data_IF_273728642708
#
_entry.id   IF_273728642708
#
_cell.length_a   1.000
_cell.length_b   1.000
_cell.length_c   1.000
_cell.angle_alpha   90.00
_cell.angle_beta   90.00
_cell.angle_gamma   90.00
#
_symmetry.space_group_name_H-M   'P 1'
#
loop_
_entity.id
_entity.type
_entity.pdbx_description
1 polymer ?
#
# COMPACT_ATOMS: atom_id res chain seq x y z
N UNK A 1 25.08 -10.09 35.88
CA UNK A 1 23.57 -10.34 35.27
C UNK A 1 23.36 -11.31 35.32
N UNK A 2 22.96 -12.36 36.13
CA UNK A 2 22.96 -13.34 35.90
C UNK A 2 21.79 -13.51 34.80
N UNK A 3 21.61 -14.15 33.76
CA UNK A 3 20.67 -15.06 32.60
C UNK A 3 20.05 -16.00 33.45
N UNK A 4 18.72 -15.60 33.67
CA UNK A 4 18.06 -17.07 34.00
C UNK A 4 17.64 -17.70 33.12
N UNK A 5 18.14 -19.35 32.95
CA UNK A 5 17.89 -20.53 31.85
C UNK A 5 16.48 -20.49 31.82
N UNK A 6 15.22 -19.99 31.75
CA UNK A 6 14.36 -20.60 31.75
C UNK A 6 14.13 -21.49 30.81
N UNK A 7 13.54 -22.63 30.46
CA UNK A 7 13.55 -23.17 28.99
C UNK A 7 11.99 -22.82 28.39
N UNK A 8 12.26 -22.67 27.20
CA UNK A 8 11.11 -21.83 26.32
C UNK A 8 9.92 -22.37 25.45
N UNK A 9 10.38 -23.72 25.56
CA UNK A 9 9.57 -24.70 24.64
C UNK A 9 8.49 -25.34 25.49
N UNK A 10 8.66 -26.09 26.98
CA UNK A 10 7.48 -26.13 27.95
C UNK A 10 6.88 -25.27 28.49
N UNK A 11 5.35 -25.36 27.91
CA UNK A 11 4.55 -24.58 28.55
C UNK A 11 4.79 -25.18 30.51
N UNK A 12 5.12 -23.77 31.41
CA UNK A 12 5.20 -24.33 32.63
C UNK A 12 3.99 -23.98 33.16
N UNK A 13 2.77 -24.91 33.54
CA UNK A 13 1.46 -24.84 34.21
C UNK A 13 1.14 -24.79 35.64
N UNK A 14 2.50 -24.37 36.78
CA UNK A 14 2.39 -24.25 37.48
C UNK A 14 3.02 -22.89 38.17
N UNK A 15 3.63 -22.12 37.27
CA UNK A 15 4.28 -20.31 37.50
C UNK A 15 3.13 -19.88 37.49
N UNK A 16 2.95 -18.78 38.62
CA UNK A 16 2.10 -17.56 39.36
C UNK A 16 2.76 -16.79 38.39
N UNK A 17 3.79 -16.31 38.14
CA UNK A 17 4.18 -15.57 37.76
C UNK A 17 3.69 -14.91 36.18
N UNK A 18 3.23 -14.19 35.98
CA UNK A 18 3.05 -13.58 34.44
C UNK A 18 4.60 -13.33 33.60
N UNK A 19 4.58 -13.74 32.92
CA UNK A 19 5.91 -13.59 31.84
C UNK A 19 5.68 -12.46 31.16
N UNK A 20 6.33 -11.29 30.86
CA UNK A 20 6.27 -10.61 30.23
C UNK A 20 5.74 -11.12 28.53
N UNK A 21 4.50 -11.18 27.85
CA UNK A 21 4.17 -11.73 26.63
C UNK A 21 4.20 -10.15 25.91
N UNK A 22 4.47 -10.37 24.73
CA UNK A 22 4.20 -9.75 23.50
C UNK A 22 3.48 -8.48 23.80
N UNK A 23 4.31 -7.28 23.83
CA UNK A 23 3.31 -6.03 23.36
C UNK A 23 2.04 -6.05 22.23
N UNK A 24 1.00 -6.01 22.86
CA UNK A 24 -0.40 -6.23 22.32
C UNK A 24 -0.82 -4.78 21.71
N UNK A 25 -0.47 -4.26 20.75
CA UNK A 25 -1.99 -3.52 20.16
C UNK A 25 -0.78 -2.20 20.17
N UNK A 26 -0.59 -1.50 18.76
CA UNK A 26 -0.37 0.14 18.70
C UNK A 26 -1.29 0.99 19.62
N UNK A 27 -0.44 1.75 20.62
CA UNK A 27 -0.77 2.54 21.43
C UNK A 27 -2.03 3.13 21.11
N UNK A 28 -2.63 3.78 20.09
CA UNK A 28 -3.73 4.21 19.52
C UNK A 28 -4.71 3.07 19.59
N UNK A 29 -5.62 4.32 19.59
CA UNK A 29 -6.89 3.36 19.20
C UNK A 29 -7.21 3.34 17.37
N UNK A 30 -7.85 2.20 16.60
CA UNK A 30 -8.08 2.23 15.53
C UNK A 30 -8.02 3.38 14.51
N UNK A 31 -9.33 3.78 14.88
CA UNK A 31 -9.78 5.31 14.38
C UNK A 31 -7.98 6.09 14.28
N UNK A 32 -7.58 6.44 15.43
CA UNK A 32 -6.60 7.66 15.36
C UNK A 32 -5.36 6.80 14.35
N UNK A 33 -5.06 5.21 14.39
CA UNK A 33 -4.80 4.76 13.62
C UNK A 33 -4.85 5.03 11.97
N UNK A 34 -6.44 5.24 11.84
CA UNK A 34 -6.71 5.03 10.48
C UNK A 34 -6.10 6.73 10.14
N UNK A 35 -6.58 7.47 10.86
CA UNK A 35 -6.28 9.49 10.65
C UNK A 35 -4.76 9.49 10.42
N UNK A 36 -4.05 8.93 11.19
CA UNK A 36 -2.32 8.91 10.98
C UNK A 36 -1.83 8.52 9.38
N UNK A 37 -2.70 6.74 9.33
CA UNK A 37 -2.29 6.54 7.74
C UNK A 37 -2.36 7.22 7.08
N UNK A 38 -3.87 7.67 6.93
CA UNK A 38 -4.30 8.78 5.75
C UNK A 38 -3.37 10.01 5.88
N UNK A 39 -3.13 10.71 6.81
CA UNK A 39 -1.83 11.34 6.84
C UNK A 39 -0.50 11.43 6.54
N UNK A 40 -0.34 10.61 6.79
CA UNK A 40 0.90 9.52 6.06
C UNK A 40 1.04 9.59 4.48
N UNK A 41 -0.25 8.82 4.01
CA UNK A 41 -0.16 8.47 2.47
C UNK A 41 -0.58 9.75 1.84
N UNK A 42 -1.75 10.71 2.26
CA UNK A 42 -1.35 12.38 1.71
C UNK A 42 0.07 12.81 1.41
N UNK A 43 0.48 13.04 2.51
CA UNK A 43 1.85 13.25 2.73
C UNK A 43 3.17 12.73 1.82
N UNK A 44 3.13 11.78 1.48
CA UNK A 44 3.81 10.68 0.68
C UNK A 44 3.28 10.94 -0.88
N UNK A 45 2.04 11.22 -1.10
CA UNK A 45 1.52 11.57 -2.10
C UNK A 45 2.18 12.93 -2.64
N UNK A 46 1.99 13.74 -1.71
CA UNK A 46 2.17 14.95 -2.11
C UNK A 46 3.66 15.23 -2.63
N UNK A 47 4.75 14.61 -1.43
CA UNK A 47 6.16 14.76 -1.78
C UNK A 47 6.71 14.37 -3.25
N UNK A 48 6.17 12.92 -3.25
CA UNK A 48 5.75 12.54 -4.91
C UNK A 48 5.49 13.15 -5.99
N UNK A 49 4.70 14.15 -5.78
CA UNK A 49 4.09 15.11 -6.80
C UNK A 49 3.09 14.09 -7.75
N UNK A 50 2.42 13.29 -6.57
CA UNK A 50 1.21 12.62 -6.97
C UNK A 50 -0.17 13.32 -6.81
N UNK A 51 -0.87 13.64 -8.06
CA UNK A 51 -2.18 13.92 -7.66
C UNK A 51 -3.46 12.74 -8.29
N UNK A 52 -4.06 12.62 -7.14
CA UNK A 52 -5.30 11.95 -7.41
C UNK A 52 -6.43 12.47 -9.15
N UNK A 53 -7.11 11.63 -9.99
CA UNK A 53 -7.54 12.18 -10.81
C UNK A 53 -8.73 11.05 -10.85
N UNK A 54 -10.01 11.67 -11.01
CA UNK A 54 -11.23 11.11 -10.98
C UNK A 54 -11.74 11.06 -12.22
N UNK A 55 -11.95 9.72 -12.85
CA UNK A 55 -12.85 9.82 -14.28
C UNK A 55 -13.67 8.78 -14.70
N UNK A 56 -14.53 9.22 -15.62
CA UNK A 56 -16.03 8.46 -15.26
C UNK A 56 -15.98 7.74 -16.99
N UNK A 57 -15.91 6.36 -17.25
CA UNK A 57 -15.40 5.83 -18.23
C UNK A 57 -16.33 4.62 -18.58
N UNK A 58 -16.64 4.46 -19.99
CA UNK A 58 -17.85 3.26 -19.62
C UNK A 58 -17.23 1.87 -19.36
N UNK A 59 -18.32 1.16 -19.21
CA UNK A 59 -18.35 0.01 -18.13
C UNK A 59 -16.90 -0.91 -19.56
N UNK A 60 -17.53 -1.38 -20.46
CA UNK A 60 -16.92 -2.12 -21.34
C UNK A 60 -15.33 -1.40 -21.33
N UNK A 61 -14.78 -0.51 -21.65
CA UNK A 61 -13.72 0.34 -21.58
C UNK A 61 -13.02 -0.49 -20.31
N UNK A 62 -13.36 0.24 -19.19
CA UNK A 62 -12.97 -0.39 -17.49
C UNK A 62 -12.92 -2.37 -17.86
N UNK A 63 -13.47 -2.75 -17.96
CA UNK A 63 -13.09 -4.11 -18.71
C UNK A 63 -12.10 -4.58 -19.07
N UNK A 64 -12.13 -4.21 -20.48
CA UNK A 64 -10.66 -4.24 -21.14
C UNK A 64 -9.38 -3.86 -20.59
N UNK A 65 -9.18 -2.69 -20.23
CA UNK A 65 -8.82 -2.13 -19.46
C UNK A 65 -7.81 -3.16 -17.98
N UNK A 66 -8.97 -3.17 -17.22
CA UNK A 66 -8.67 -4.83 -15.96
C UNK A 66 -7.90 -5.63 -16.81
N UNK A 67 -8.47 -6.33 -18.24
CA UNK A 67 -7.82 -7.72 -18.50
C UNK A 67 -6.40 -7.53 -19.33
N UNK A 68 -6.58 -6.51 -19.38
CA UNK A 68 -4.91 -6.06 -20.08
C UNK A 68 -3.98 -5.62 -19.35
N UNK A 69 -4.44 -5.15 -17.96
CA UNK A 69 -3.63 -4.63 -17.15
C UNK A 69 -3.31 -6.14 -16.00
N UNK A 70 -3.83 -7.24 -16.22
CA UNK A 70 -3.61 -8.56 -15.66
C UNK A 70 -3.09 -9.47 -16.44
N UNK A 71 -3.33 -9.37 -18.06
CA UNK A 71 -2.24 -9.86 -18.82
C UNK A 71 -1.05 -9.82 -18.21
N UNK A 72 -0.78 -8.32 -17.93
CA UNK A 72 0.60 -7.59 -18.00
C UNK A 72 1.38 -7.52 -16.82
N UNK A 73 0.46 -8.35 -15.90
CA UNK A 73 0.52 -8.64 -14.08
C UNK A 73 1.35 -7.31 -13.63
N UNK A 74 0.21 -6.04 -13.76
CA UNK A 74 0.56 -4.80 -13.54
C UNK A 74 -0.67 -4.05 -12.92
N UNK A 75 -0.47 -3.01 -12.36
CA UNK A 75 -1.89 -2.51 -11.59
C UNK A 75 -2.49 -1.86 -12.56
N UNK A 76 -4.07 -1.53 -12.74
CA UNK A 76 -4.78 -0.64 -13.43
C UNK A 76 -4.17 0.52 -13.81
N UNK A 77 -3.60 1.53 -12.54
CA UNK A 77 -3.42 2.53 -12.51
C UNK A 77 -2.07 2.95 -13.15
N UNK A 78 -1.29 1.90 -13.19
CA UNK A 78 0.33 1.63 -13.70
C UNK A 78 0.46 1.64 -14.89
N UNK A 79 -0.68 0.65 -15.78
CA UNK A 79 -1.43 0.62 -17.07
C UNK A 79 -1.76 2.11 -17.69
N UNK A 80 -2.31 2.31 -17.11
CA UNK A 80 -3.10 3.89 -17.60
C UNK A 80 -1.67 4.80 -17.54
N UNK A 81 -1.06 4.46 -16.53
CA UNK A 81 -0.09 5.97 -16.65
C UNK A 81 0.66 6.19 -17.71
N UNK A 82 1.21 4.27 -17.86
CA UNK A 82 1.99 4.22 -19.64
C UNK A 82 1.62 4.62 -20.49
N UNK A 83 0.26 4.44 -20.59
CA UNK A 83 -0.66 4.85 -21.82
C UNK A 83 -0.56 6.22 -21.83
N UNK A 84 -1.15 7.11 -21.26
CA UNK A 84 -1.08 8.36 -20.61
C UNK A 84 0.20 9.06 -21.19
N UNK A 85 1.34 8.42 -20.52
CA UNK A 85 2.76 8.73 -20.84
C UNK A 85 3.16 8.52 -22.31
N UNK A 86 2.74 7.31 -22.73
CA UNK A 86 3.65 7.34 -24.33
C UNK A 86 2.06 8.26 -25.21
N UNK A 87 1.25 8.52 -24.98
CA UNK A 87 0.28 9.33 -25.85
C UNK A 87 0.75 10.77 -25.67
N UNK A 88 1.28 11.26 -24.43
CA UNK A 88 1.51 12.22 -24.46
C UNK A 88 3.56 12.58 -24.81
N UNK A 89 3.81 11.44 -25.25
CA UNK A 89 5.36 11.75 -25.96
C UNK A 89 5.16 11.66 -27.29
N UNK A 90 3.99 10.87 -27.82
CA UNK A 90 3.88 10.87 -29.37
C UNK A 90 2.82 12.78 -29.71
N UNK A 91 2.06 13.03 -28.81
CA UNK A 91 1.41 14.28 -29.05
C UNK A 91 2.41 15.55 -28.93
N UNK A 92 3.73 15.38 -28.10
CA UNK A 92 4.58 16.13 -28.40
C UNK A 92 5.65 16.00 -28.61
N UNK A 93 5.95 14.88 -29.69
CA UNK A 93 6.49 15.23 -30.70
C UNK A 93 5.80 15.84 -32.19
N UNK A 94 5.83 16.84 -32.23
CA UNK A 94 4.63 17.57 -33.16
C UNK A 94 5.38 16.88 -34.56
N UNK A 95 5.04 16.66 -35.09
CA UNK A 95 5.07 16.51 -36.66
C UNK A 95 5.85 16.72 -37.48
N UNK A 96 7.49 16.42 -37.44
CA UNK A 96 8.42 16.97 -38.18
C UNK A 96 7.98 16.20 -39.57
N UNK A 97 6.75 17.15 -40.15
CA UNK A 97 6.77 17.63 -41.54
C UNK A 97 8.11 18.07 -42.47
#
# INVERSE_FOLDING_TARGET
MAKEQTDRTTLDLFAEERRPGRPKTSPLSRDEQLRINKRNQLKRDKVKGLRRVELKLNEDAVSILNQLASEKNMSRSELIEEILMSQLEQVCEPSVK
#
